data_IF_456532902857
#
_entry.id   IF_456532902857
#
_cell.length_a   1.000
_cell.length_b   1.000
_cell.length_c   1.000
_cell.angle_alpha   90.00
_cell.angle_beta   90.00
_cell.angle_gamma   90.00
#
_symmetry.space_group_name_H-M   'P 1'
#
loop_
_entity.id
_entity.type
_entity.pdbx_description
1 polymer ?
#
# COMPACT_ATOMS: atom_id res chain seq x y z
N UNK A 1 13.56 -6.06 -9.04
CA UNK A 1 13.72 -4.54 -8.19
C UNK A 1 14.66 -4.19 -7.83
N UNK A 2 15.02 -2.91 -7.63
CA UNK A 2 16.43 -1.91 -7.10
C UNK A 2 16.24 -2.17 -5.33
N UNK A 3 17.38 -2.41 -4.45
CA UNK A 3 17.45 -2.27 -3.15
C UNK A 3 16.97 -0.70 -3.13
N UNK A 4 16.89 0.54 -3.57
CA UNK A 4 16.25 1.79 -3.52
C UNK A 4 15.00 1.15 -3.74
N UNK A 5 14.28 0.72 -4.37
CA UNK A 5 12.78 0.58 -4.51
C UNK A 5 12.12 -0.12 -3.53
N UNK A 6 12.86 -0.93 -2.76
CA UNK A 6 12.75 -2.23 -1.75
C UNK A 6 12.34 -0.91 -0.34
N UNK A 7 13.53 -0.32 -0.74
CA UNK A 7 13.65 0.94 0.77
C UNK A 7 12.22 2.04 0.72
N UNK A 8 12.23 2.36 -0.48
CA UNK A 8 11.17 3.01 -0.99
C UNK A 8 9.86 2.73 -0.54
N UNK A 9 9.37 1.47 -0.80
CA UNK A 9 7.91 0.65 -1.03
C UNK A 9 7.83 0.29 0.87
N UNK A 10 9.30 0.16 1.81
CA UNK A 10 9.04 -0.30 3.16
C UNK A 10 8.79 1.56 4.00
N UNK A 11 8.97 2.43 3.40
CA UNK A 11 8.50 4.00 4.04
C UNK A 11 7.59 3.88 3.90
N UNK A 12 7.15 3.75 2.31
CA UNK A 12 5.29 3.67 2.56
C UNK A 12 4.58 3.17 3.21
N UNK A 13 4.83 1.75 3.22
CA UNK A 13 4.15 1.17 3.96
C UNK A 13 3.99 1.49 5.76
N UNK A 14 4.84 2.50 6.29
CA UNK A 14 5.17 3.06 7.57
C UNK A 14 3.90 4.00 7.48
N UNK A 15 4.32 4.78 5.97
CA UNK A 15 2.88 5.94 6.15
C UNK A 15 1.70 5.59 6.50
N UNK A 16 1.16 4.81 4.99
CA UNK A 16 0.19 4.01 5.08
C UNK A 16 -0.55 3.36 6.41
N UNK A 17 0.22 2.25 7.16
CA UNK A 17 -0.19 1.79 8.27
C UNK A 17 -0.01 3.33 8.98
N UNK A 18 0.53 4.07 9.59
CA UNK A 18 -0.30 5.18 9.87
C UNK A 18 -1.15 5.82 10.05
N UNK A 19 -1.14 5.83 8.79
CA UNK A 19 -2.64 6.22 8.10
C UNK A 19 -3.88 5.92 8.50
N UNK A 20 -3.96 4.32 8.23
CA UNK A 20 -4.58 3.43 8.45
C UNK A 20 -5.20 3.73 10.05
N UNK A 21 -4.30 3.73 10.46
CA UNK A 21 -4.29 3.86 12.10
C UNK A 21 -4.36 5.05 13.03
N UNK A 22 -4.67 6.27 12.26
CA UNK A 22 -5.11 7.40 12.71
C UNK A 22 -6.53 8.00 12.30
N UNK A 23 -7.14 6.82 11.13
CA UNK A 23 -8.74 6.79 10.72
C UNK A 23 -9.59 5.79 11.64
N UNK A 24 -8.73 4.72 11.87
CA UNK A 24 -9.05 3.75 12.96
C UNK A 24 -9.57 4.69 14.01
N UNK A 25 -8.30 5.91 14.69
CA UNK A 25 -8.37 6.14 16.39
C UNK A 25 -9.92 7.28 16.24
N UNK A 26 -9.58 8.08 14.89
CA UNK A 26 -10.16 9.23 15.00
C UNK A 26 -12.01 8.91 14.48
N UNK A 27 -12.21 7.52 14.01
CA UNK A 27 -13.65 7.01 13.39
C UNK A 27 -14.31 6.44 15.03
N UNK A 28 -13.32 5.67 15.65
CA UNK A 28 -13.86 4.70 17.01
C UNK A 28 -14.03 5.73 17.80
N UNK A 29 -13.64 7.19 17.99
CA UNK A 29 -13.45 8.05 19.16
C UNK A 29 -15.01 8.74 18.96
N UNK A 30 -15.86 8.69 17.46
CA UNK A 30 -16.28 9.69 17.50
C UNK A 30 -18.24 9.07 17.30
N UNK A 31 -18.36 7.40 17.97
CA UNK A 31 -19.72 6.76 17.42
C UNK A 31 -19.77 6.99 15.80
N UNK A 32 -18.80 6.54 14.91
CA UNK A 32 -19.01 6.49 13.48
C UNK A 32 -19.16 5.32 13.22
N UNK A 33 -19.78 5.43 11.74
CA UNK A 33 -20.78 3.96 11.31
C UNK A 33 -19.84 3.07 11.39
N UNK A 34 -20.38 1.51 11.43
CA UNK A 34 -19.76 0.58 11.68
C UNK A 34 -18.91 -0.22 10.72
N UNK A 35 -19.61 0.42 9.35
CA UNK A 35 -19.47 -0.29 8.18
C UNK A 35 -17.85 0.18 8.02
N UNK A 36 -17.57 1.79 8.45
CA UNK A 36 -16.46 2.26 7.79
C UNK A 36 -15.01 1.78 9.21
N UNK A 37 -15.24 1.49 10.01
CA UNK A 37 -14.53 0.67 10.99
C UNK A 37 -14.20 -0.81 10.02
N UNK A 38 -15.16 -1.64 10.13
CA UNK A 38 -15.11 -2.80 9.50
C UNK A 38 -14.06 -2.11 8.08
N UNK A 39 -14.49 -1.69 7.44
CA UNK A 39 -12.97 -1.41 5.75
C UNK A 39 -11.94 -0.91 6.40
N UNK A 40 -12.02 -0.38 7.55
CA UNK A 40 -10.62 0.11 8.51
C UNK A 40 -9.88 -1.30 8.61
N UNK A 41 -10.35 -2.12 9.39
CA UNK A 41 -10.03 -3.23 9.81
C UNK A 41 -9.26 -4.57 8.68
N UNK A 42 -10.31 -4.34 7.52
CA UNK A 42 -9.96 -5.25 6.10
C UNK A 42 -8.86 -4.94 5.19
N UNK A 43 -8.72 -3.42 5.71
CA UNK A 43 -7.93 -2.80 4.90
C UNK A 43 -6.23 -2.98 5.79
N UNK A 44 -6.28 -2.92 7.38
CA UNK A 44 -5.50 -3.51 8.30
C UNK A 44 -5.13 -4.90 7.83
N UNK A 45 -5.94 -5.70 7.77
CA UNK A 45 -5.43 -7.20 7.72
C UNK A 45 -4.95 -7.18 6.09
N UNK A 46 -5.51 -6.63 5.02
CA UNK A 46 -4.75 -6.82 3.87
C UNK A 46 -2.99 -6.10 4.17
N UNK A 47 -2.72 -5.28 4.89
CA UNK A 47 -1.90 -5.11 5.32
C UNK A 47 -0.89 -5.59 6.00
N UNK A 48 -1.39 -6.52 6.48
CA UNK A 48 -0.19 -7.86 6.78
C UNK A 48 0.64 -8.33 5.61
N UNK A 49 1.92 -7.49 5.43
CA UNK A 49 2.93 -6.78 4.75
C UNK A 49 3.53 -8.19 3.55
N UNK A 50 2.96 -9.46 3.62
CA UNK A 50 3.73 -10.26 2.01
C UNK A 50 2.80 -9.96 0.92
N UNK A 51 1.37 -10.10 1.46
CA UNK A 51 0.40 -9.88 0.30
C UNK A 51 0.27 -8.55 -0.61
N UNK A 52 0.53 -7.70 0.58
CA UNK A 52 0.45 -6.52 0.09
C UNK A 52 1.68 -5.69 -0.87
N UNK A 53 2.93 -6.37 0.14
CA UNK A 53 4.10 -6.15 -1.17
C UNK A 53 4.46 -6.59 -2.49
N UNK A 54 3.70 -7.83 -2.23
CA UNK A 54 3.70 -8.80 -3.80
C UNK A 54 3.02 -8.45 -4.63
N UNK A 55 1.23 -7.82 -4.24
CA UNK A 55 0.60 -7.21 -5.64
C UNK A 55 1.13 -6.09 -5.46
N UNK A 56 1.99 -5.41 -5.02
CA UNK A 56 2.09 -3.67 -5.57
C UNK A 56 3.57 -3.90 -6.48
N UNK A 57 4.16 -4.87 -6.40
CA UNK A 57 5.73 -5.34 -6.86
C UNK A 57 5.03 -6.32 -8.42
N UNK A 58 3.54 -6.81 -8.29
CA UNK A 58 3.20 -7.78 -9.40
C UNK A 58 2.81 -6.67 -10.51
N UNK A 59 1.42 -5.92 -9.77
CA UNK A 59 1.55 -4.32 -10.79
C UNK A 59 2.46 -3.59 -11.21
N UNK A 60 3.59 -2.78 -10.49
CA UNK A 60 5.06 -2.60 -10.73
C UNK A 60 5.56 -3.35 -11.65
N UNK A 61 5.84 -4.39 -12.01
CA UNK A 61 6.05 -5.29 -12.88
C UNK A 61 5.47 -5.64 -14.02
N UNK A 62 4.29 -5.88 -14.32
CA UNK A 62 3.24 -5.24 -15.29
C UNK A 62 3.09 -3.94 -16.24
N UNK A 63 3.15 -3.09 -15.41
CA UNK A 63 2.90 -1.60 -15.99
C UNK A 63 4.76 -1.53 -16.45
N UNK A 64 5.94 -1.76 -15.77
CA UNK A 64 6.89 -1.68 -16.03
C UNK A 64 6.88 -2.73 -17.94
N UNK A 65 6.26 -4.01 -17.93
CA UNK A 65 6.59 -4.46 -19.28
C UNK A 65 5.83 -4.12 -20.25
N UNK A 66 5.09 -3.64 -20.10
CA UNK A 66 3.77 -2.80 -20.59
C UNK A 66 4.46 -1.45 -21.31
N UNK A 67 5.42 -0.75 -20.54
CA UNK A 67 6.04 0.39 -20.87
C UNK A 67 7.67 0.18 -21.56
N UNK A 68 7.91 -1.20 -21.39
CA UNK A 68 9.04 -1.75 -22.17
C UNK A 68 10.35 -1.90 -21.07
N UNK A 69 9.86 -1.66 -20.26
CA UNK A 69 10.90 -1.13 -18.89
C UNK A 69 11.75 -2.51 -18.83
N UNK A 70 12.98 -2.70 -18.63
CA UNK A 70 13.77 -4.48 -18.20
C UNK A 70 13.77 -4.38 -16.71
N UNK A 71 13.26 -3.24 -16.09
CA UNK A 71 13.46 -3.44 -14.08
C UNK A 71 12.72 -2.22 -13.83
N UNK A 72 11.83 -2.89 -12.57
CA UNK A 72 11.14 -1.66 -12.34
C UNK A 72 12.18 -1.18 -10.98
N UNK A 73 11.72 0.27 -11.08
CA UNK A 73 12.57 1.09 -10.57
C UNK A 73 11.33 2.41 -9.32
N UNK A 74 12.47 2.96 -8.97
CA UNK A 74 10.92 3.61 -7.45
C UNK A 74 10.55 4.67 -8.50
N UNK A 75 10.20 5.23 -9.88
CA UNK A 75 9.56 5.86 -10.54
C UNK A 75 8.07 4.94 -11.01
N UNK A 76 8.38 3.86 -11.01
CA UNK A 76 7.23 2.84 -11.17
C UNK A 76 6.36 2.39 -10.00
N UNK A 77 6.96 2.89 -8.78
CA UNK A 77 6.04 2.29 -7.51
C UNK A 77 5.39 4.01 -7.45
N UNK A 78 6.18 4.72 -7.28
CA UNK A 78 5.46 6.17 -6.36
C UNK A 78 4.10 6.26 -7.54
N UNK A 79 3.66 5.72 -8.51
CA UNK A 79 2.49 6.10 -9.12
C UNK A 79 1.34 5.52 -8.64
N UNK A 80 1.37 4.17 -8.26
CA UNK A 80 0.76 3.13 -8.11
C UNK A 80 -0.21 3.60 -7.12
N UNK A 81 -1.68 3.44 -7.07
CA UNK A 81 -2.51 3.22 -5.98
C UNK A 81 -2.75 1.81 -5.12
N UNK A 82 -2.22 2.10 -3.95
CA UNK A 82 -2.19 1.03 -3.11
C UNK A 82 -3.37 0.47 -2.79
N UNK A 83 -4.33 1.13 -3.28
CA UNK A 83 -6.15 0.10 -3.08
C UNK A 83 -6.94 0.16 -4.25
N UNK A 84 -6.27 0.58 -5.71
CA UNK A 84 -7.05 -0.22 -6.69
C UNK A 84 -6.34 -1.78 -6.77
#
# INVERSE_FOLDING_TARGET
VTDAAIEELLLWYYEVVDEVGQNIREHAQLGANPATFIDAIDKMKDLMMLGWMRRMLVKAGEDAEERGYKRIDVEQLIHLDPFE
#
